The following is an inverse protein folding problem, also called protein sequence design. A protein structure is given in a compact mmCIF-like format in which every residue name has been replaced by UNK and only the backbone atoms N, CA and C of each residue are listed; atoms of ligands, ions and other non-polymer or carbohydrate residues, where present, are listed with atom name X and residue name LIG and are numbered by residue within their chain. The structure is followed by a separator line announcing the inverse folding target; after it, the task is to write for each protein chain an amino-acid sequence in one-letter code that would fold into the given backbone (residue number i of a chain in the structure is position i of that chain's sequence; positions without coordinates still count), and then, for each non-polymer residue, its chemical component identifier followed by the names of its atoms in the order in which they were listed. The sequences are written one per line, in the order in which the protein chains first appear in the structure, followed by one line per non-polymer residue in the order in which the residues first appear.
data_IF_764541307742
#
_entry.id   IF_764541307742
#
_cell.length_a   1.000
_cell.length_b   1.000
_cell.length_c   1.000
_cell.angle_alpha   90.00
_cell.angle_beta   90.00
_cell.angle_gamma   90.00
#
_symmetry.space_group_name_H-M   'P 1'
#
loop_
_entity.id
_entity.type
_entity.pdbx_description
1 polymer ?
#
# COMPACT_ATOMS: atom_id res chain seq x y z
N UNK A 1 7.03 5.99 -23.27
CA UNK A 1 6.49 6.48 -21.87
C UNK A 1 7.29 5.60 -21.27
N UNK A 2 7.98 5.77 -20.37
CA UNK A 2 8.90 5.36 -19.58
C UNK A 2 8.08 4.39 -18.58
N UNK A 3 7.98 3.03 -18.72
CA UNK A 3 7.73 1.91 -17.93
C UNK A 3 7.65 2.00 -16.47
N UNK A 4 6.57 0.80 -16.02
CA UNK A 4 6.59 1.16 -14.30
C UNK A 4 8.22 0.67 -14.10
N UNK A 5 8.03 1.92 -12.71
CA UNK A 5 9.60 2.14 -11.73
C UNK A 5 9.35 1.19 -10.71
N UNK A 6 10.14 -0.02 -10.87
CA UNK A 6 9.82 -1.17 -9.85
C UNK A 6 10.99 -0.91 -8.50
N UNK A 7 10.67 -0.70 -7.05
CA UNK A 7 12.07 -0.82 -6.66
C UNK A 7 11.67 -1.81 -5.65
N UNK A 8 12.38 -3.01 -5.48
CA UNK A 8 12.66 -4.33 -4.01
C UNK A 8 13.40 -3.80 -2.94
N UNK A 9 12.44 -3.69 -2.02
CA UNK A 9 12.94 -3.43 -0.45
C UNK A 9 12.52 -4.60 0.28
N UNK A 10 12.73 -5.93 -0.20
CA UNK A 10 12.42 -7.29 0.63
C UNK A 10 13.88 -7.24 1.70
N UNK A 11 13.29 -7.91 2.87
CA UNK A 11 14.05 -8.03 3.99
C UNK A 11 14.08 -9.49 4.81
N UNK A 12 14.80 -10.03 5.13
CA UNK A 12 14.66 -11.10 6.21
C UNK A 12 14.55 -10.49 7.97
N UNK A 13 13.22 -11.17 8.12
CA UNK A 13 13.44 -10.40 10.32
C UNK A 13 12.94 -11.90 10.57
N UNK A 14 13.23 -11.74 11.86
CA UNK A 14 13.12 -13.34 12.32
C UNK A 14 13.50 -14.26 11.77
N UNK A 15 14.28 -14.11 10.77
CA UNK A 15 14.46 -15.80 10.09
C UNK A 15 13.16 -15.94 8.76
N UNK A 16 12.31 -15.15 9.11
CA UNK A 16 11.14 -15.18 7.87
C UNK A 16 11.58 -13.72 6.98
N UNK A 17 12.11 -14.26 5.23
CA UNK A 17 11.77 -13.57 4.14
C UNK A 17 10.66 -12.91 4.34
N UNK A 18 10.81 -11.77 4.16
CA UNK A 18 9.70 -10.12 3.50
C UNK A 18 9.74 -9.51 2.21
N UNK A 19 8.64 -10.62 1.71
CA UNK A 19 8.87 -9.68 0.24
C UNK A 19 8.38 -8.26 0.34
N UNK A 20 8.93 -7.16 -0.03
CA UNK A 20 8.41 -5.78 -0.02
C UNK A 20 8.97 -5.33 -1.21
N UNK A 21 8.12 -4.69 -2.08
CA UNK A 21 8.30 -4.21 -3.07
C UNK A 21 7.08 -2.84 -3.53
N UNK A 22 7.71 -1.88 -4.06
CA UNK A 22 6.84 -0.80 -4.63
C UNK A 22 6.91 -0.82 -6.38
N UNK A 23 6.23 -0.70 -7.12
CA UNK A 23 5.83 -0.59 -8.78
C UNK A 23 4.72 1.04 -8.72
N UNK A 24 5.57 2.22 -8.94
CA UNK A 24 5.17 3.10 -9.62
C UNK A 24 4.62 3.08 -10.79
N UNK A 25 3.52 3.03 -11.21
CA UNK A 25 2.42 3.18 -12.42
C UNK A 25 1.46 4.33 -12.64
N UNK A 26 2.38 5.46 -13.22
CA UNK A 26 1.71 6.47 -13.62
C UNK A 26 1.12 7.51 -12.37
N UNK A 27 -0.04 7.52 -12.14
CA UNK A 27 -1.41 7.86 -10.65
C UNK A 27 -1.12 6.72 -9.67
N UNK A 28 -0.90 5.52 -9.81
CA UNK A 28 -0.89 5.05 -8.60
C UNK A 28 0.71 3.81 -8.08
N UNK A 29 0.46 3.99 -6.93
CA UNK A 29 1.43 3.44 -6.38
C UNK A 29 1.10 1.59 -6.03
N UNK A 30 1.77 0.73 -6.34
CA UNK A 30 0.96 -0.83 -5.81
C UNK A 30 2.69 -1.23 -5.21
N UNK A 31 2.42 -1.22 -3.50
CA UNK A 31 2.70 -1.41 -2.97
C UNK A 31 2.65 -3.38 -2.48
N UNK A 32 3.67 -3.84 -2.24
CA UNK A 32 3.16 -5.40 -1.93
C UNK A 32 4.34 -5.50 -0.95
N UNK A 33 3.64 -6.47 0.37
CA UNK A 33 4.23 -6.99 1.22
C UNK A 33 3.45 -8.18 2.01
N UNK A 34 4.63 -9.61 1.60
CA UNK A 34 4.24 -10.33 1.52
C UNK A 34 4.92 -11.37 2.48
N UNK A 35 4.69 -12.47 3.10
CA UNK A 35 5.83 -13.33 4.04
C UNK A 35 5.70 -14.36 4.01
N UNK A 36 4.36 -15.30 3.06
CA UNK A 36 4.02 -16.26 2.54
C UNK A 36 4.02 -16.83 1.40
N UNK A 37 4.21 -15.67 0.55
CA UNK A 37 4.87 -15.92 -0.96
C UNK A 37 3.32 -16.20 -1.60
N UNK A 38 1.99 -15.59 -1.10
CA UNK A 38 0.65 -15.64 -1.61
C UNK A 38 0.37 -14.31 -1.71
N UNK A 39 -0.38 -13.44 -2.15
CA UNK A 39 -1.61 -12.65 -2.34
C UNK A 39 -2.50 -12.82 -1.35
N UNK A 40 -2.71 -12.00 -0.14
CA UNK A 40 -3.34 -12.12 0.98
C UNK A 40 -4.56 -11.17 0.71
N UNK A 41 -4.20 -10.39 1.13
CA UNK A 41 -5.45 -9.11 0.73
C UNK A 41 -5.28 -8.25 -0.02
N UNK A 42 -5.66 -7.43 -0.99
CA UNK A 42 -5.42 -6.08 -2.13
C UNK A 42 -6.34 -5.29 -1.26
N UNK A 43 -6.08 -3.92 -1.17
CA UNK A 43 -6.67 -2.89 -0.50
C UNK A 43 -6.29 -1.48 -1.54
N UNK A 44 -7.22 -0.85 -1.91
CA UNK A 44 -6.51 0.49 -2.49
C UNK A 44 -7.11 1.21 -0.97
N UNK A 45 -5.95 2.23 -1.26
CA UNK A 45 -6.08 3.52 -0.44
C UNK A 45 -6.62 4.47 -1.14
N UNK A 46 -7.68 5.61 -1.10
CA UNK A 46 -7.94 6.97 -1.63
C UNK A 46 -7.60 7.79 -0.88
N UNK A 47 -7.25 8.64 -2.14
CA UNK A 47 -7.18 10.37 -1.11
C UNK A 47 -8.78 10.89 -1.32
N UNK A 48 -8.57 11.46 -0.28
CA UNK A 48 -10.11 12.43 -0.05
C UNK A 48 -10.25 13.20 -0.89
N UNK A 49 -11.43 13.65 -1.74
CA UNK A 49 -11.70 14.12 -2.98
C UNK A 49 -11.56 16.20 -2.34
N UNK A 50 -11.82 16.04 -0.90
CA UNK A 50 -11.49 17.11 -0.70
C UNK A 50 -10.39 18.46 -0.10
N UNK A 51 -9.16 17.86 -0.43
CA UNK A 51 -7.55 17.93 -0.01
C UNK A 51 -7.41 18.82 -1.23
N UNK A 52 -7.57 20.51 -1.14
CA UNK A 52 -6.44 21.15 -1.70
C UNK A 52 -5.66 21.14 -1.13
N UNK A 53 -4.67 20.11 -1.44
CA UNK A 53 -3.32 20.29 -0.93
C UNK A 53 -2.29 21.17 -1.10
N UNK A 54 -3.07 22.41 -1.26
CA UNK A 54 -2.07 23.84 -0.80
C UNK A 54 -2.55 24.18 0.64
N UNK A 55 -3.45 23.62 1.03
CA UNK A 55 -3.95 23.80 2.83
C UNK A 55 -3.52 23.48 4.12
N UNK A 56 -2.86 22.19 3.39
CA UNK A 56 -2.16 21.18 4.81
C UNK A 56 -1.46 21.57 5.03
N UNK A 57 -1.43 21.70 6.04
CA UNK A 57 0.10 21.84 6.94
C UNK A 57 0.59 20.37 6.99
N UNK A 58 2.07 20.80 7.38
CA UNK A 58 2.90 19.12 7.12
C UNK A 58 2.61 18.24 8.39
N UNK A 59 1.27 18.98 9.63
CA UNK A 59 0.83 18.35 10.82
C UNK A 59 -0.13 17.62 10.60
N UNK A 60 -0.95 18.00 9.42
CA UNK A 60 -2.62 17.61 9.39
C UNK A 60 -2.42 15.76 9.29
N UNK A 61 -2.99 15.24 10.31
CA UNK A 61 -4.00 14.17 9.86
C UNK A 61 -5.22 13.84 8.66
N UNK A 62 -3.96 13.27 7.54
CA UNK A 62 -5.29 13.06 6.31
C UNK A 62 -5.68 11.87 6.57
N UNK A 63 -7.43 11.46 6.74
CA UNK A 63 -8.03 10.73 7.05
C UNK A 63 -8.06 9.86 5.91
N UNK A 64 -7.65 8.76 5.07
CA UNK A 64 -7.58 8.49 4.07
C UNK A 64 -8.90 7.38 4.04
N UNK A 65 -9.34 7.44 2.95
CA UNK A 65 -10.35 6.28 2.51
C UNK A 65 -9.76 4.44 2.15
N UNK A 66 -10.22 3.44 2.48
CA UNK A 66 -10.24 2.29 1.81
C UNK A 66 -10.89 2.04 1.57
N UNK A 67 -10.68 0.49 0.15
CA UNK A 67 -11.36 -0.09 -0.99
C UNK A 67 -11.00 -1.54 -0.71
N UNK A 68 -11.38 -2.50 0.12
CA UNK A 68 -11.18 -3.82 -0.44
C UNK A 68 -11.15 -4.36 -1.56
N UNK A 69 -9.86 -4.75 -2.33
CA UNK A 69 -10.55 -5.30 -3.73
C UNK A 69 -10.35 -6.60 -3.46
N UNK A 70 -9.69 -7.31 -2.74
CA UNK A 70 -9.47 -9.05 -2.72
C UNK A 70 -8.94 -9.55 -1.42
N UNK A 71 -9.92 -10.56 -0.65
CA UNK A 71 -9.55 -11.28 0.26
C UNK A 71 -10.75 -10.80 1.34
N UNK A 72 -10.27 -11.28 2.31
CA UNK A 72 -11.42 -11.19 3.11
C UNK A 72 -11.16 -10.05 4.76
N UNK A 73 -12.10 -9.19 4.82
CA UNK A 73 -11.86 -7.80 5.86
C UNK A 73 -12.60 -9.17 7.17
N UNK A 74 -12.16 -10.09 7.57
CA UNK A 74 -11.61 -10.71 8.87
C UNK A 74 -11.05 -10.35 9.36
N UNK A 75 -11.09 -9.53 9.89
CA UNK A 75 -10.72 -9.02 11.67
C UNK A 75 -10.51 -10.04 12.41
N UNK A 76 -9.48 -11.07 12.92
CA UNK A 76 -9.01 -11.79 13.54
C UNK A 76 -9.22 -11.34 14.52
N UNK A 77 -10.60 -11.38 15.18
CA UNK A 77 -10.96 -11.11 17.00
C UNK A 77 -10.13 -12.36 17.29
N UNK A 78 -9.15 -11.92 17.47
CA UNK A 78 -8.59 -13.08 18.80
C UNK A 78 -8.52 -12.31 20.38
#
# INVERSE_FOLDING_TARGET
MPGPVYRDLSYDFNGQHTHFSITQHGNVDLVVFSSLGRIGQVTEVIFPEAIITEALSTQQRVDYDTKLLLGSDEVLCS
#
